data_IF_454608517490
#
_entry.id   IF_454608517490
#
_cell.length_a   1.000
_cell.length_b   1.000
_cell.length_c   1.000
_cell.angle_alpha   90.00
_cell.angle_beta   90.00
_cell.angle_gamma   90.00
#
_symmetry.space_group_name_H-M   'P 1'
#
loop_
_entity.id
_entity.type
_entity.pdbx_description
1 polymer ?
#
# COMPACT_ATOMS: atom_id res chain seq x y z
N UNK A 1 5.33 31.37 9.55
CA UNK A 1 5.28 29.96 10.59
C UNK A 1 3.91 29.47 10.19
N UNK A 2 3.90 28.46 8.87
CA UNK A 2 2.95 27.60 8.94
C UNK A 2 3.22 26.25 8.53
N UNK A 3 4.58 26.23 7.96
CA UNK A 3 4.76 24.96 7.41
C UNK A 3 5.15 23.68 8.47
N UNK A 4 5.29 24.26 9.78
CA UNK A 4 5.90 22.92 10.61
C UNK A 4 4.05 22.25 10.74
N UNK A 5 3.32 23.11 11.32
CA UNK A 5 2.19 21.83 11.46
C UNK A 5 1.31 21.43 10.30
N UNK A 6 1.47 22.15 9.14
CA UNK A 6 1.22 21.26 7.91
C UNK A 6 1.93 20.15 7.68
N UNK A 7 2.80 19.74 7.66
CA UNK A 7 4.15 18.51 7.78
C UNK A 7 3.30 17.76 9.35
N UNK A 8 2.33 17.86 10.48
CA UNK A 8 2.37 17.17 11.42
C UNK A 8 1.36 16.52 10.91
N UNK A 9 0.36 17.11 10.81
CA UNK A 9 -1.44 16.86 10.17
C UNK A 9 -1.41 16.06 9.02
N UNK A 10 -0.59 16.68 7.71
CA UNK A 10 -0.38 15.25 6.39
C UNK A 10 -0.05 13.94 7.14
N UNK A 11 1.24 13.64 7.87
CA UNK A 11 1.95 12.54 8.59
C UNK A 11 1.10 11.88 8.61
N UNK A 12 0.14 12.07 9.68
CA UNK A 12 -0.90 11.43 10.38
C UNK A 12 -1.83 10.89 9.91
N UNK A 13 -2.42 11.30 8.30
CA UNK A 13 -3.51 10.81 7.56
C UNK A 13 -2.89 9.26 6.98
N UNK A 14 -1.57 9.10 6.63
CA UNK A 14 -1.34 8.00 5.61
C UNK A 14 -0.73 6.72 6.75
N UNK A 15 -0.28 7.13 8.21
CA UNK A 15 -0.12 6.28 9.69
C UNK A 15 -1.45 5.87 9.63
N UNK A 16 -2.33 6.74 10.22
CA UNK A 16 -3.87 6.16 10.90
C UNK A 16 -4.22 4.92 9.94
N UNK A 17 -4.35 4.78 8.63
CA UNK A 17 -4.59 3.24 8.13
C UNK A 17 -4.08 2.02 8.72
N UNK A 18 -2.40 1.71 9.42
CA UNK A 18 -2.19 1.17 9.88
C UNK A 18 -1.84 0.68 11.07
N UNK A 19 -2.95 1.65 11.88
CA UNK A 19 -3.03 1.60 13.48
C UNK A 19 -3.95 0.12 13.93
N UNK A 20 -5.47 -0.13 12.76
CA UNK A 20 -5.68 -1.21 13.75
C UNK A 20 -5.22 -2.29 13.08
N UNK A 21 -4.23 -2.53 12.28
CA UNK A 21 -3.30 -3.85 12.12
C UNK A 21 -2.33 -3.51 12.63
N UNK A 22 -2.10 -3.00 13.99
CA UNK A 22 -0.67 -2.89 14.92
C UNK A 22 0.32 -3.07 13.84
N UNK A 23 1.09 -2.17 12.60
CA UNK A 23 1.70 -2.37 11.61
C UNK A 23 2.66 -0.86 12.33
N UNK A 24 3.23 -1.06 13.50
CA UNK A 24 3.94 0.13 14.18
C UNK A 24 5.46 0.08 13.56
N UNK A 25 6.31 -1.14 12.91
CA UNK A 25 7.59 -0.97 12.60
C UNK A 25 7.99 -0.99 11.24
N UNK A 26 6.91 -1.36 10.25
CA UNK A 26 6.76 -0.80 8.98
C UNK A 26 7.23 0.31 8.61
N UNK A 27 8.47 0.27 7.55
CA UNK A 27 9.00 1.71 7.14
C UNK A 27 8.06 2.29 6.32
N UNK A 28 7.08 3.20 7.02
CA UNK A 28 6.18 3.96 6.05
C UNK A 28 6.66 5.35 5.29
N UNK A 29 7.08 4.58 3.67
CA UNK A 29 7.08 5.88 2.95
C UNK A 29 6.03 6.42 1.96
N UNK A 30 4.94 5.93 2.31
CA UNK A 30 3.78 6.76 1.60
C UNK A 30 3.68 8.25 1.82
N UNK A 31 4.22 8.07 0.51
CA UNK A 31 4.51 10.08 0.35
C UNK A 31 3.37 11.03 0.30
N UNK A 32 2.41 12.02 1.15
CA UNK A 32 1.58 12.97 1.30
C UNK A 32 1.64 13.40 0.17
N UNK A 33 2.22 14.12 -0.17
CA UNK A 33 2.45 14.76 -1.78
C UNK A 33 2.12 14.19 -3.02
N UNK A 34 2.41 12.40 -2.99
CA UNK A 34 2.24 12.06 -4.25
C UNK A 34 0.56 11.72 -4.10
N UNK A 35 0.35 11.11 -2.35
CA UNK A 35 -1.63 10.96 -2.86
C UNK A 35 -2.00 12.66 -3.07
N UNK A 36 -1.93 13.23 -2.58
CA UNK A 36 -2.51 14.82 -3.21
C UNK A 36 -2.28 14.95 -4.35
N UNK A 37 -1.43 14.68 -4.71
CA UNK A 37 -0.95 14.64 -6.39
C UNK A 37 -2.32 14.12 -6.96
N UNK A 38 -1.99 12.87 -6.90
CA UNK A 38 -3.11 11.92 -7.23
C UNK A 38 -4.20 12.17 -7.38
N UNK A 39 -4.67 12.33 -5.86
CA UNK A 39 -6.19 12.88 -5.68
C UNK A 39 -6.61 13.91 -6.74
N UNK A 40 -5.65 15.22 -7.16
CA UNK A 40 -6.20 16.78 -7.85
C UNK A 40 -6.56 15.85 -9.06
N UNK A 41 -4.93 15.04 -9.19
CA UNK A 41 -4.68 14.73 -10.97
C UNK A 41 -6.08 13.84 -11.46
N UNK A 42 -6.43 12.24 -10.76
CA UNK A 42 -7.45 11.78 -10.78
C UNK A 42 -8.87 11.86 -9.98
N UNK A 43 -9.90 11.03 -10.65
CA UNK A 43 -11.02 11.31 -9.85
C UNK A 43 -11.48 9.79 -9.24
N UNK A 44 -12.24 9.90 -8.31
CA UNK A 44 -12.29 8.23 -7.47
C UNK A 44 -13.28 8.31 -6.34
N UNK A 45 -13.72 7.47 -6.13
CA UNK A 45 -14.85 7.89 -4.78
C UNK A 45 -13.85 6.61 -3.47
N UNK A 46 -13.08 6.25 -3.79
CA UNK A 46 -12.11 5.45 -2.67
C UNK A 46 -10.97 7.03 -2.78
N UNK A 47 -10.79 7.17 -1.54
CA UNK A 47 -9.36 8.28 -1.14
C UNK A 47 -8.36 7.44 -0.58
N UNK A 48 -7.31 7.89 -0.56
CA UNK A 48 -5.95 7.74 -0.61
C UNK A 48 -5.86 6.40 0.86
N UNK A 49 -6.56 7.13 1.59
CA UNK A 49 -6.77 6.61 3.34
C UNK A 49 -7.35 5.10 3.20
N UNK A 50 -8.47 5.25 2.74
CA UNK A 50 -9.27 4.06 2.72
C UNK A 50 -8.58 2.92 1.61
N UNK A 51 -7.87 3.32 0.46
CA UNK A 51 -6.84 2.98 -0.24
C UNK A 51 -5.73 2.13 0.55
N UNK A 52 -5.08 2.75 1.20
CA UNK A 52 -4.15 1.72 2.37
C UNK A 52 -5.06 1.30 2.96
N UNK A 53 -5.91 1.53 3.64
CA UNK A 53 -6.74 0.78 4.54
C UNK A 53 -7.10 -1.31 3.53
N UNK A 54 -7.71 -0.63 2.52
CA UNK A 54 -7.84 -1.63 1.46
C UNK A 54 -6.74 -2.65 0.99
N UNK A 55 -5.90 -1.96 1.09
CA UNK A 55 -5.17 -2.70 0.25
C UNK A 55 -4.12 -3.26 1.47
N UNK A 56 -3.68 -2.95 2.83
CA UNK A 56 -3.28 -3.84 4.13
C UNK A 56 -4.25 -5.23 4.37
N UNK A 57 -5.74 -5.01 4.06
CA UNK A 57 -6.67 -6.02 4.36
C UNK A 57 -6.25 -6.85 3.39
N UNK A 58 -6.27 -6.99 1.88
CA UNK A 58 -6.22 -7.68 0.53
C UNK A 58 -4.86 -8.48 1.14
N UNK A 59 -3.62 -7.57 1.61
CA UNK A 59 -2.47 -8.30 1.93
C UNK A 59 -2.58 -9.17 3.15
N UNK A 60 -2.89 -9.13 3.68
CA UNK A 60 -3.17 -10.10 5.11
C UNK A 60 -4.40 -10.99 4.78
N UNK A 61 -4.80 -10.85 3.73
CA UNK A 61 -5.65 -11.92 3.62
C UNK A 61 -6.34 -12.26 2.28
N UNK A 62 -5.71 -12.11 1.14
CA UNK A 62 -5.75 -12.63 0.32
C UNK A 62 -4.56 -13.40 -0.34
N UNK A 63 -4.26 -14.66 -0.61
CA UNK A 63 -3.84 -15.53 -0.88
C UNK A 63 -4.17 -16.47 -2.11
N UNK A 64 -4.90 -16.08 -3.33
CA UNK A 64 -5.19 -16.44 -4.26
C UNK A 64 -3.95 -16.12 -5.19
N UNK A 65 -2.83 -15.54 -5.51
CA UNK A 65 -1.96 -15.59 -6.15
C UNK A 65 -0.95 -16.25 -5.63
N UNK A 66 -0.41 -17.12 -6.47
CA UNK A 66 0.80 -18.08 -6.02
C UNK A 66 2.40 -17.05 -5.37
N UNK A 67 2.25 -16.21 -5.84
CA UNK A 67 3.36 -14.92 -5.31
C UNK A 67 2.96 -14.01 -4.59
N UNK A 68 1.49 -14.01 -3.96
CA UNK A 68 1.06 -12.92 -3.34
C UNK A 68 2.52 -12.76 -1.78
N UNK A 69 2.12 -11.69 -0.97
CA UNK A 69 2.78 -11.70 -0.19
C UNK A 69 2.01 -13.00 0.86
N UNK A 70 0.96 -13.60 1.08
CA UNK A 70 -0.03 -14.35 2.25
C UNK A 70 0.42 -15.85 1.56
N UNK A 71 0.63 -16.25 0.15
CA UNK A 71 0.79 -17.45 -0.28
C UNK A 71 2.53 -17.73 -0.09
N UNK A 72 3.42 -16.80 0.21
CA UNK A 72 4.84 -16.88 -0.07
C UNK A 72 5.17 -16.91 1.69
N UNK A 73 4.66 -16.16 2.33
CA UNK A 73 4.21 -16.66 4.24
C UNK A 73 3.82 -17.39 4.69
N UNK A 74 2.87 -17.94 3.74
CA UNK A 74 1.89 -19.41 4.71
C UNK A 74 1.11 -19.25 5.37
N UNK A 75 1.46 -18.36 6.10
CA UNK A 75 0.06 -17.61 7.19
C UNK A 75 0.10 -16.03 7.47
N UNK A 76 -1.19 -15.75 8.02
CA UNK A 76 -1.15 -14.71 8.30
C UNK A 76 -0.60 -14.19 9.27
N UNK A 77 -0.14 -14.73 10.56
CA UNK A 77 0.38 -14.59 11.41
C UNK A 77 2.12 -14.11 11.30
N UNK A 78 2.52 -14.94 10.04
CA UNK A 78 4.08 -15.00 9.54
C UNK A 78 4.21 -14.03 8.90
N UNK A 79 3.32 -13.52 8.15
CA UNK A 79 3.10 -12.48 7.07
C UNK A 79 2.62 -11.12 7.83
N UNK A 80 2.14 -11.36 8.94
CA UNK A 80 2.48 -10.13 9.84
C UNK A 80 4.01 -9.52 10.48
N UNK A 81 4.14 -11.00 11.09
CA UNK A 81 5.95 -10.65 11.48
C UNK A 81 6.97 -10.04 10.54
N UNK A 82 6.32 -10.75 9.59
CA UNK A 82 7.68 -9.81 8.29
C UNK A 82 7.11 -8.50 8.23
N UNK A 83 5.90 -8.07 7.51
CA UNK A 83 5.54 -6.80 7.61
C UNK A 83 5.53 -6.13 8.25
N UNK A 84 5.83 -6.03 9.79
CA UNK A 84 5.85 -5.40 11.42
C UNK A 84 7.55 -5.56 11.73
N UNK A 85 8.11 -5.21 10.37
CA UNK A 85 9.66 -5.02 10.58
C UNK A 85 9.98 -3.61 10.04
N UNK A 86 11.18 -2.74 10.36
CA UNK A 86 11.59 -1.84 9.87
C UNK A 86 12.65 -2.03 8.62
N UNK A 87 13.00 -3.27 8.18
CA UNK A 87 12.68 -3.59 6.48
C UNK A 87 11.86 -3.91 5.65
N UNK A 88 10.55 -3.80 6.17
CA UNK A 88 9.33 -3.92 5.34
C UNK A 88 9.54 -2.54 4.69
N UNK A 89 8.62 -1.48 3.74
CA UNK A 89 8.60 -0.77 3.40
C UNK A 89 7.33 -0.77 2.45
N UNK A 90 6.68 0.52 2.91
CA UNK A 90 5.13 0.68 1.74
C UNK A 90 5.33 1.70 0.99
N UNK A 91 4.44 1.90 0.13
CA UNK A 91 5.08 3.27 -0.69
C UNK A 91 3.45 3.54 -2.08
N UNK A 92 2.89 4.43 -2.59
CA UNK A 92 2.48 4.28 -3.81
C UNK A 92 3.57 3.96 -4.98
N UNK A 93 2.60 3.44 -5.68
CA UNK A 93 3.63 3.93 -7.25
C UNK A 93 3.09 5.12 -7.71
N UNK A 94 4.53 6.23 -8.12
CA UNK A 94 4.28 7.24 -8.69
C UNK A 94 3.62 7.30 -9.85
N UNK A 95 2.76 8.55 -10.14
CA UNK A 95 2.36 9.24 -11.13
C UNK A 95 3.60 8.46 -12.45
N UNK A 96 3.27 8.54 -13.33
CA UNK A 96 4.32 8.28 -14.65
C UNK A 96 4.98 6.73 -14.74
N UNK A 97 4.52 6.19 -13.36
CA UNK A 97 5.62 4.84 -12.91
C UNK A 97 4.06 3.73 -12.91
N UNK A 98 4.30 2.30 -12.80
CA UNK A 98 3.93 0.87 -13.25
C UNK A 98 3.97 0.13 -12.53
N UNK A 99 3.12 -0.96 -12.26
CA UNK A 99 3.84 -2.27 -11.69
C UNK A 99 3.60 -3.17 -12.61
N UNK A 100 3.83 -4.59 -12.73
CA UNK A 100 4.19 -5.43 -13.24
C UNK A 100 3.72 -5.29 -14.08
N UNK A 101 2.13 -5.46 -14.13
CA UNK A 101 0.88 -6.26 -14.81
C UNK A 101 0.51 -4.84 -15.96
N UNK A 102 1.09 -3.67 -15.16
CA UNK A 102 0.63 -2.64 -16.02
C UNK A 102 -0.17 -1.77 -15.66
N UNK A 103 -0.88 -1.77 -14.73
CA UNK A 103 -2.04 -1.32 -14.19
C UNK A 103 -1.80 0.08 -13.77
N UNK A 104 -2.25 1.28 -13.96
CA UNK A 104 -2.62 2.54 -14.54
C UNK A 104 -2.90 3.30 -13.12
N UNK A 105 -2.30 4.41 -12.54
CA UNK A 105 -2.81 4.92 -11.28
C UNK A 105 -3.95 6.12 -11.34
N UNK A 106 -3.82 6.14 -12.66
CA UNK A 106 -5.92 6.91 -12.76
C UNK A 106 -6.58 6.38 -12.92
N UNK A 107 -6.36 4.95 -12.67
CA UNK A 107 -7.99 4.16 -12.37
C UNK A 107 -8.04 3.79 -11.27
N UNK A 108 -6.51 3.27 -10.34
CA UNK A 108 -6.48 2.54 -9.40
C UNK A 108 -5.27 3.10 -8.11
N UNK A 109 -5.50 3.04 -7.25
CA UNK A 109 -4.66 3.37 -6.30
C UNK A 109 -3.60 2.51 -6.01
N UNK A 110 -2.34 1.97 -6.57
CA UNK A 110 -1.29 1.20 -5.87
C UNK A 110 -0.49 1.00 -5.13
N UNK A 111 -0.66 0.31 -4.37
CA UNK A 111 0.13 0.08 -3.54
C UNK A 111 2.02 -0.49 -3.60
N UNK A 112 2.95 0.01 -3.92
CA UNK A 112 3.88 -0.85 -3.84
C UNK A 112 4.59 -1.26 -2.58
N UNK A 113 4.83 -2.63 -1.97
CA UNK A 113 5.66 -3.04 -0.74
C UNK A 113 6.35 -3.98 -1.05
N UNK A 114 7.84 -3.96 -0.18
CA UNK A 114 8.70 -4.62 -0.44
C UNK A 114 9.07 -5.22 1.16
N UNK A 115 8.82 -6.39 1.29
CA UNK A 115 9.30 -7.35 2.79
C UNK A 115 10.55 -8.24 2.56
N UNK A 116 12.10 -7.20 2.59
CA UNK A 116 12.88 -7.86 2.25
C UNK A 116 12.96 -9.58 3.39
N UNK A 117 12.78 -9.64 4.40
CA UNK A 117 12.78 -10.80 5.40
C UNK A 117 12.30 -12.05 4.73
N UNK A 118 10.90 -12.00 3.89
CA UNK A 118 10.04 -13.22 3.44
C UNK A 118 11.22 -13.22 2.00
N UNK A 119 10.84 -12.53 1.18
CA UNK A 119 11.47 -12.46 -0.39
C UNK A 119 12.18 -11.67 -1.34
N UNK A 120 12.78 -11.75 -2.44
CA UNK A 120 13.67 -10.97 -3.29
C UNK A 120 12.59 -10.23 -4.32
N UNK A 121 11.06 -10.71 -4.09
CA UNK A 121 9.85 -9.96 -4.63
C UNK A 121 9.36 -8.61 -4.53
N UNK A 122 9.15 -7.91 -5.40
CA UNK A 122 8.44 -6.59 -5.26
C UNK A 122 6.64 -6.79 -5.54
N UNK A 123 5.88 -6.50 -4.46
CA UNK A 123 4.76 -7.02 -3.95
C UNK A 123 4.05 -5.90 -4.78
N UNK A 124 2.60 -5.95 -5.34
CA UNK A 124 1.66 -4.61 -5.61
C UNK A 124 0.02 -5.08 -4.67
N UNK A 125 -0.14 -3.82 -4.28
CA UNK A 125 -1.89 -4.11 -4.37
C UNK A 125 -2.49 -3.29 -4.83
N UNK A 126 -3.41 -3.09 -5.40
CA UNK A 126 -4.37 -2.42 -6.52
C UNK A 126 -5.77 -2.47 -6.03
N UNK A 127 -6.01 -1.28 -6.17
CA UNK A 127 -7.20 -0.91 -5.59
C UNK A 127 -8.04 0.35 -6.54
N UNK A 128 -9.35 -0.50 -6.75
CA UNK A 128 -9.63 0.65 -7.99
C UNK A 128 -10.54 1.99 -7.18
N UNK A 129 -10.81 2.87 -7.70
CA UNK A 129 -10.54 4.18 -7.23
C UNK A 129 -12.31 3.79 -7.12
N UNK A 130 -12.71 3.56 -8.25
CA UNK A 130 -14.34 3.75 -8.13
C UNK A 130 -14.61 2.81 -7.22
N UNK A 131 -14.28 1.94 -6.59
CA UNK A 131 -14.11 1.02 -5.63
C UNK A 131 -15.21 -0.03 -6.17
N UNK A 132 -15.36 -0.21 -7.38
CA UNK A 132 -16.27 -1.16 -7.63
C UNK A 132 -15.75 -2.61 -7.95
N UNK A 133 -14.32 -2.92 -8.46
CA UNK A 133 -13.55 -3.70 -8.52
C UNK A 133 -12.97 -4.46 -6.85
N UNK A 134 -13.09 -5.83 -6.44
CA UNK A 134 -12.27 -5.99 -4.81
C UNK A 134 -10.59 -5.53 -5.62
N UNK A 135 -10.51 -5.11 -4.00
CA UNK A 135 -8.90 -5.17 -4.46
C UNK A 135 -7.90 -6.12 -4.35
N UNK A 136 -6.93 -6.56 -5.12
CA UNK A 136 -6.23 -8.07 -5.12
C UNK A 136 -4.68 -7.59 -5.15
N UNK A 137 -4.02 -8.46 -4.97
CA UNK A 137 -2.19 -8.36 -4.43
C UNK A 137 -1.75 -9.72 -5.40
N UNK A 138 -0.37 -9.56 -5.68
CA UNK A 138 0.36 -9.98 -6.43
C UNK A 138 1.90 -9.73 -5.90
N UNK A 139 2.92 -10.53 -6.33
CA UNK A 139 4.08 -10.26 -6.37
C UNK A 139 5.06 -10.96 -7.47
N UNK A 140 6.01 -10.29 -7.97
CA UNK A 140 6.48 -10.40 -9.32
C UNK A 140 8.61 -10.21 -8.81
N UNK A 141 9.35 -11.19 -9.71
CA UNK A 141 10.43 -11.18 -9.58
C UNK A 141 11.58 -10.76 -10.67
#
# INVERSE_FOLDING_TARGET
>A
MKTIFYFIAHYAVLTAPLEPFHLTEIHNRLQVDEAQTQEELFSGEVKAEKAVTLAIESILTDGSHVESPLALAGSREELFEHLNRPTSEINFVNVGEKPEHGESVDENWIIELRIRSLSDHIFWSVVDRAGKKPTYNYGFN
#
